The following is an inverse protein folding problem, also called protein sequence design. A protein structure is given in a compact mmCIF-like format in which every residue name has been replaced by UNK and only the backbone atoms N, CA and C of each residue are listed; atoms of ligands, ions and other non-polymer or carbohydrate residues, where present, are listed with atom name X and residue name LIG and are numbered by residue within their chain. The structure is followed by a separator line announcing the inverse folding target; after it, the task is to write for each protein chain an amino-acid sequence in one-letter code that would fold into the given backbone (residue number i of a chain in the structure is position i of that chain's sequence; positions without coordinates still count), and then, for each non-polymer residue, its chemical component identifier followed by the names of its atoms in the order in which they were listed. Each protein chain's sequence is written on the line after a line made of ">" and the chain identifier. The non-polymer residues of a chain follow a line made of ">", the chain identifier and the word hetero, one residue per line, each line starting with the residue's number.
data_IF_089550443496
#
_entry.id   IF_089550443496
#
_cell.length_a   1.000
_cell.length_b   1.000
_cell.length_c   1.000
_cell.angle_alpha   90.00
_cell.angle_beta   90.00
_cell.angle_gamma   90.00
#
_symmetry.space_group_name_H-M   'P 1'
#
loop_
_entity.id
_entity.type
_entity.pdbx_description
1 polymer ?
2 water ?
#
# COMPACT_ATOMS: atom_id res chain seq x y z
N UNK A 3 -17.97 -12.56 -5.72
CA UNK A 3 -18.82 -12.49 -4.49
C UNK A 3 -18.02 -12.06 -3.24
N UNK A 4 -18.75 -11.78 -2.17
CA UNK A 4 -18.17 -11.36 -0.89
C UNK A 4 -17.41 -10.04 -1.03
N UNK A 5 -17.82 -9.23 -2.01
CA UNK A 5 -17.18 -7.94 -2.24
C UNK A 5 -15.82 -8.07 -2.92
N UNK A 6 -15.45 -9.28 -3.31
CA UNK A 6 -14.16 -9.44 -3.97
C UNK A 6 -14.33 -9.49 -5.48
N UNK A 7 -13.22 -9.66 -6.19
CA UNK A 7 -13.24 -9.70 -7.65
C UNK A 7 -14.11 -10.87 -8.15
N UNK A 8 -14.86 -10.63 -9.21
CA UNK A 8 -15.72 -11.66 -9.77
C UNK A 8 -14.80 -12.71 -10.41
N UNK A 9 -15.09 -13.98 -10.14
CA UNK A 9 -14.26 -15.02 -10.71
C UNK A 9 -14.21 -16.21 -9.78
N UNK A 10 -13.99 -17.39 -10.35
CA UNK A 10 -13.92 -18.61 -9.57
C UNK A 10 -12.62 -19.37 -9.79
N UNK A 11 -11.67 -18.76 -10.50
CA UNK A 11 -10.40 -19.44 -10.75
C UNK A 11 -9.75 -19.78 -9.41
N UNK A 12 -9.62 -21.07 -9.13
CA UNK A 12 -9.02 -21.54 -7.88
C UNK A 12 -7.50 -21.53 -7.92
N UNK A 13 -6.93 -21.59 -9.13
CA UNK A 13 -5.47 -21.61 -9.26
C UNK A 13 -4.77 -20.24 -9.14
N UNK A 14 -5.45 -19.18 -9.57
CA UNK A 14 -4.85 -17.86 -9.50
C UNK A 14 -5.78 -16.75 -9.92
N UNK A 15 -5.22 -15.69 -10.50
CA UNK A 15 -6.05 -14.56 -10.91
C UNK A 15 -6.24 -13.59 -9.76
N UNK A 16 -6.94 -12.48 -10.01
CA UNK A 16 -7.16 -11.49 -8.96
C UNK A 16 -7.92 -12.13 -7.80
N UNK A 17 -7.69 -11.61 -6.59
CA UNK A 17 -8.32 -12.14 -5.39
C UNK A 17 -9.84 -12.32 -5.51
N UNK A 18 -10.34 -13.55 -5.28
CA UNK A 18 -11.78 -13.75 -5.33
C UNK A 18 -12.24 -14.56 -4.11
N UNK A 19 -13.55 -14.61 -3.92
CA UNK A 19 -14.15 -15.31 -2.80
C UNK A 19 -13.70 -16.77 -2.64
N UNK A 20 -13.50 -17.46 -3.77
CA UNK A 20 -13.06 -18.86 -3.72
C UNK A 20 -11.65 -19.00 -3.11
N UNK A 21 -10.80 -18.00 -3.34
CA UNK A 21 -9.44 -18.02 -2.81
C UNK A 21 -9.39 -17.97 -1.29
N UNK A 22 -10.35 -17.27 -0.69
CA UNK A 22 -10.36 -17.10 0.75
C UNK A 22 -11.53 -17.72 1.50
N UNK A 23 -12.24 -18.63 0.83
CA UNK A 23 -13.38 -19.30 1.47
C UNK A 23 -12.86 -20.12 2.64
N UNK A 24 -11.63 -20.62 2.52
CA UNK A 24 -10.99 -21.43 3.54
C UNK A 24 -10.65 -20.72 4.87
N UNK A 25 -10.69 -19.39 4.88
CA UNK A 25 -10.35 -18.63 6.07
C UNK A 25 -11.53 -18.14 6.90
N UNK A 26 -12.52 -19.02 7.07
CA UNK A 26 -13.69 -18.66 7.85
C UNK A 26 -14.18 -17.26 7.52
N UNK A 27 -14.48 -16.46 8.55
CA UNK A 27 -15.00 -15.13 8.34
C UNK A 27 -13.94 -14.01 8.29
N UNK A 28 -12.67 -14.37 8.11
CA UNK A 28 -11.62 -13.35 8.07
C UNK A 28 -11.75 -12.38 6.88
N UNK A 29 -12.34 -12.86 5.79
CA UNK A 29 -12.52 -12.05 4.57
C UNK A 29 -13.99 -11.78 4.30
N UNK A 30 -14.37 -10.50 4.21
CA UNK A 30 -15.77 -10.17 3.95
C UNK A 30 -15.90 -8.73 3.44
N UNK A 31 -16.88 -8.51 2.57
CA UNK A 31 -17.15 -7.20 1.97
C UNK A 31 -15.90 -6.56 1.35
N UNK A 32 -15.02 -7.40 0.83
CA UNK A 32 -13.80 -6.92 0.20
C UNK A 32 -12.69 -6.62 1.18
N UNK A 33 -12.94 -6.86 2.47
CA UNK A 33 -12.00 -6.58 3.58
C UNK A 33 -11.39 -7.83 4.25
N UNK A 34 -10.16 -7.70 4.76
CA UNK A 34 -9.48 -8.80 5.47
C UNK A 34 -9.30 -8.34 6.91
N UNK A 35 -10.04 -8.95 7.82
CA UNK A 35 -9.97 -8.61 9.23
C UNK A 35 -9.75 -9.87 10.08
N UNK A 36 -8.47 -10.25 10.29
CA UNK A 36 -8.16 -11.44 11.09
C UNK A 36 -7.98 -11.08 12.56
N UNK A 37 -8.04 -12.09 13.42
CA UNK A 37 -7.87 -11.86 14.86
C UNK A 37 -6.59 -12.56 15.33
N UNK A 38 -5.58 -11.76 15.65
CA UNK A 38 -4.30 -12.26 16.10
C UNK A 38 -4.29 -12.31 17.62
N UNK A 39 -3.76 -13.40 18.18
CA UNK A 39 -3.67 -13.57 19.64
C UNK A 39 -3.51 -12.20 20.29
N UNK A 40 -4.27 -11.96 21.36
CA UNK A 40 -4.22 -10.70 22.08
C UNK A 40 -2.79 -10.19 22.25
N UNK A 41 -1.87 -11.09 22.58
CA UNK A 41 -0.49 -10.73 22.82
C UNK A 41 0.29 -10.15 21.62
N UNK A 42 0.32 -10.87 20.50
CA UNK A 42 1.04 -10.38 19.33
C UNK A 42 1.11 -11.45 18.25
N UNK A 43 1.77 -11.15 17.14
CA UNK A 43 1.86 -12.12 16.07
C UNK A 43 2.76 -13.30 16.36
N UNK A 44 3.55 -13.18 17.42
CA UNK A 44 4.45 -14.26 17.83
C UNK A 44 3.68 -15.43 18.41
N UNK A 45 2.49 -15.14 18.95
CA UNK A 45 1.66 -16.18 19.55
C UNK A 45 0.81 -16.85 18.48
N UNK A 46 0.50 -18.15 18.66
CA UNK A 46 -0.31 -18.88 17.67
C UNK A 46 -1.73 -18.37 17.53
N UNK A 47 -2.39 -18.83 16.46
CA UNK A 47 -3.77 -18.44 16.17
C UNK A 47 -4.44 -19.52 15.34
N UNK A 48 -5.76 -19.49 15.27
CA UNK A 48 -6.49 -20.49 14.50
C UNK A 48 -7.54 -19.84 13.62
N UNK A 49 -7.58 -20.25 12.36
CA UNK A 49 -8.52 -19.73 11.37
C UNK A 49 -9.33 -20.85 10.76
N UNK A 50 -10.64 -20.78 10.93
CA UNK A 50 -11.53 -21.79 10.38
C UNK A 50 -10.99 -23.21 10.46
N UNK A 51 -10.59 -23.62 11.66
CA UNK A 51 -10.08 -24.98 11.81
C UNK A 51 -8.56 -25.15 11.76
N UNK A 52 -7.90 -24.48 10.83
CA UNK A 52 -6.44 -24.58 10.72
C UNK A 52 -5.79 -23.73 11.78
N UNK A 53 -4.91 -24.34 12.56
CA UNK A 53 -4.20 -23.59 13.59
C UNK A 53 -2.89 -23.16 12.96
N UNK A 54 -2.41 -21.98 13.31
CA UNK A 54 -1.16 -21.48 12.76
C UNK A 54 -0.15 -21.38 13.88
N UNK A 55 1.06 -21.84 13.61
CA UNK A 55 2.13 -21.79 14.60
C UNK A 55 2.21 -20.39 15.18
N UNK A 56 2.00 -19.39 14.32
CA UNK A 56 2.04 -18.01 14.76
C UNK A 56 1.26 -17.12 13.81
N UNK A 57 1.05 -15.87 14.22
CA UNK A 57 0.34 -14.95 13.35
C UNK A 57 1.18 -14.70 12.10
N UNK A 58 2.50 -14.73 12.26
CA UNK A 58 3.40 -14.52 11.14
C UNK A 58 3.20 -15.63 10.10
N UNK A 59 2.96 -16.85 10.56
CA UNK A 59 2.74 -17.96 9.65
C UNK A 59 1.46 -17.75 8.85
N UNK A 60 0.48 -17.09 9.46
CA UNK A 60 -0.77 -16.82 8.78
C UNK A 60 -0.50 -15.78 7.69
N UNK A 61 0.24 -14.74 8.06
CA UNK A 61 0.59 -13.68 7.11
C UNK A 61 1.37 -14.26 5.92
N UNK A 62 2.29 -15.19 6.19
CA UNK A 62 3.05 -15.79 5.11
C UNK A 62 2.13 -16.44 4.11
N UNK A 63 1.13 -17.16 4.60
CA UNK A 63 0.21 -17.81 3.68
C UNK A 63 -0.66 -16.77 2.98
N UNK A 64 -1.00 -15.68 3.65
CA UNK A 64 -1.82 -14.67 3.01
C UNK A 64 -1.07 -13.94 1.92
N UNK A 65 0.27 -13.98 1.98
CA UNK A 65 1.08 -13.32 0.97
C UNK A 65 0.91 -14.00 -0.40
N UNK A 66 0.61 -15.29 -0.37
CA UNK A 66 0.42 -16.07 -1.60
C UNK A 66 -0.95 -15.84 -2.26
N UNK A 67 -1.78 -14.97 -1.67
CA UNK A 67 -3.09 -14.70 -2.23
C UNK A 67 -3.15 -13.53 -3.22
N UNK A 68 -3.83 -13.76 -4.34
CA UNK A 68 -4.07 -12.72 -5.32
C UNK A 68 -3.12 -12.19 -6.38
N UNK A 69 -1.86 -12.63 -6.41
CA UNK A 69 -0.93 -12.11 -7.40
C UNK A 69 -0.51 -12.99 -8.56
N UNK A 70 -1.13 -14.17 -8.67
CA UNK A 70 -0.76 -15.11 -9.72
C UNK A 70 -1.52 -15.02 -11.04
N UNK A 71 -0.87 -15.49 -12.11
CA UNK A 71 -1.51 -15.52 -13.43
C UNK A 71 -2.63 -16.56 -13.36
N UNK A 72 -3.32 -16.78 -14.47
CA UNK A 72 -4.44 -17.73 -14.46
C UNK A 72 -4.12 -19.19 -14.19
N UNK A 73 -2.90 -19.61 -14.42
CA UNK A 73 -2.59 -21.01 -14.18
C UNK A 73 -1.79 -21.23 -12.92
N UNK A 74 -1.80 -20.24 -12.01
CA UNK A 74 -1.05 -20.40 -10.78
C UNK A 74 0.43 -19.99 -10.73
N UNK A 75 0.95 -19.41 -11.80
CA UNK A 75 2.34 -19.00 -11.79
C UNK A 75 2.40 -17.52 -11.49
N UNK A 76 3.61 -16.95 -11.45
CA UNK A 76 3.73 -15.53 -11.18
C UNK A 76 4.20 -14.74 -12.38
N UNK A 77 4.77 -15.46 -13.35
CA UNK A 77 5.25 -14.85 -14.58
C UNK A 77 4.12 -14.39 -15.49
N UNK A 78 4.47 -13.61 -16.51
CA UNK A 78 3.48 -13.11 -17.44
C UNK A 78 4.15 -12.94 -18.79
N UNK A 79 3.42 -12.56 -19.85
CA UNK A 79 4.00 -12.39 -21.18
C UNK A 79 5.18 -11.44 -21.31
N UNK A 80 5.26 -10.42 -20.46
CA UNK A 80 6.37 -9.49 -20.54
C UNK A 80 7.59 -9.97 -19.77
N UNK A 81 7.40 -10.95 -18.88
CA UNK A 81 8.51 -11.48 -18.09
C UNK A 81 8.02 -12.80 -17.51
N UNK A 82 8.38 -13.88 -18.18
CA UNK A 82 7.93 -15.21 -17.78
C UNK A 82 8.68 -15.76 -16.58
N UNK A 83 9.86 -15.21 -16.29
CA UNK A 83 10.67 -15.70 -15.18
C UNK A 83 11.07 -14.57 -14.24
N UNK A 84 10.10 -13.94 -13.55
CA UNK A 84 10.41 -12.84 -12.63
C UNK A 84 11.37 -13.20 -11.48
N UNK A 85 11.35 -14.46 -11.06
CA UNK A 85 12.23 -14.87 -9.96
C UNK A 85 13.52 -15.51 -10.43
N UNK A 86 13.78 -15.45 -11.74
CA UNK A 86 14.99 -16.02 -12.32
C UNK A 86 16.27 -15.26 -12.04
N UNK A 87 17.41 -15.90 -12.29
CA UNK A 87 18.71 -15.29 -12.01
C UNK A 87 18.96 -14.00 -12.78
N UNK A 88 18.42 -13.91 -13.99
CA UNK A 88 18.60 -12.72 -14.81
C UNK A 88 18.01 -11.49 -14.15
N UNK A 89 16.73 -11.58 -13.78
CA UNK A 89 16.04 -10.48 -13.13
C UNK A 89 16.71 -10.17 -11.79
N UNK A 90 17.12 -11.21 -11.06
CA UNK A 90 17.81 -11.01 -9.78
C UNK A 90 19.04 -10.11 -9.92
N UNK A 91 19.88 -10.40 -10.91
CA UNK A 91 21.09 -9.58 -11.11
C UNK A 91 20.75 -8.13 -11.47
N UNK A 92 19.72 -7.93 -12.28
CA UNK A 92 19.38 -6.55 -12.63
C UNK A 92 18.90 -5.88 -11.36
N UNK A 93 18.14 -6.61 -10.53
CA UNK A 93 17.61 -6.04 -9.30
C UNK A 93 18.70 -5.66 -8.30
N UNK A 94 19.70 -6.52 -8.16
CA UNK A 94 20.82 -6.24 -7.25
C UNK A 94 21.51 -4.94 -7.70
N UNK A 95 21.71 -4.76 -9.00
CA UNK A 95 22.37 -3.55 -9.49
C UNK A 95 21.50 -2.32 -9.22
N UNK A 96 20.19 -2.44 -9.44
CA UNK A 96 19.28 -1.32 -9.19
C UNK A 96 19.27 -0.93 -7.70
N UNK A 97 19.35 -1.94 -6.83
CA UNK A 97 19.36 -1.71 -5.39
C UNK A 97 20.55 -0.84 -5.00
N UNK A 98 21.72 -1.23 -5.50
CA UNK A 98 22.96 -0.51 -5.25
C UNK A 98 22.89 0.88 -5.85
N UNK A 99 22.31 0.99 -7.04
CA UNK A 99 22.18 2.31 -7.67
C UNK A 99 21.21 3.19 -6.88
N UNK A 100 20.25 2.56 -6.23
CA UNK A 100 19.27 3.31 -5.45
C UNK A 100 19.90 4.12 -4.32
N UNK A 101 20.98 3.65 -3.72
CA UNK A 101 21.59 4.41 -2.62
C UNK A 101 22.26 5.71 -3.02
N UNK A 102 22.65 5.83 -4.29
CA UNK A 102 23.31 7.03 -4.81
C UNK A 102 22.40 7.91 -5.61
N UNK A 103 21.14 7.48 -5.78
CA UNK A 103 20.18 8.23 -6.57
C UNK A 103 19.81 9.56 -5.93
N UNK A 104 20.11 10.66 -6.61
CA UNK A 104 19.82 11.98 -6.08
C UNK A 104 18.60 12.61 -6.76
N UNK A 105 17.80 11.80 -7.44
CA UNK A 105 16.62 12.34 -8.12
C UNK A 105 15.34 12.02 -7.36
N UNK A 106 15.45 11.59 -6.11
CA UNK A 106 14.26 11.25 -5.33
C UNK A 106 13.38 12.44 -4.98
N UNK A 107 12.09 12.14 -4.82
CA UNK A 107 11.08 13.13 -4.48
C UNK A 107 11.38 13.86 -3.20
N UNK A 108 10.68 14.96 -2.98
CA UNK A 108 10.82 15.81 -1.79
C UNK A 108 12.27 16.26 -1.61
N UNK A 109 12.97 16.47 -2.73
CA UNK A 109 14.37 16.88 -2.71
C UNK A 109 15.18 15.85 -1.93
N UNK A 110 14.98 14.59 -2.31
CA UNK A 110 15.63 13.45 -1.68
C UNK A 110 15.25 13.38 -0.23
N UNK A 111 13.97 13.64 0.00
CA UNK A 111 13.39 13.62 1.33
C UNK A 111 13.98 14.65 2.29
N UNK A 112 14.70 15.64 1.76
CA UNK A 112 15.30 16.68 2.63
C UNK A 112 14.29 17.79 2.94
N UNK A 113 13.19 17.80 2.21
CA UNK A 113 12.14 18.79 2.46
C UNK A 113 11.66 18.58 3.88
N UNK A 114 11.30 19.67 4.59
CA UNK A 114 10.83 19.58 5.97
C UNK A 114 9.58 18.69 6.04
N UNK A 115 9.65 17.66 6.88
CA UNK A 115 8.54 16.73 7.02
C UNK A 115 7.65 17.05 8.23
N UNK A 116 6.33 17.12 8.01
CA UNK A 116 5.40 17.42 9.11
C UNK A 116 5.31 16.22 10.05
N UNK A 117 4.80 16.45 11.25
CA UNK A 117 4.66 15.40 12.24
C UNK A 117 3.49 15.82 13.15
N UNK A 118 2.65 14.87 13.55
CA UNK A 118 1.54 15.24 14.43
C UNK A 118 2.03 15.25 15.87
N UNK A 119 1.48 16.14 16.67
CA UNK A 119 1.89 16.23 18.06
C UNK A 119 1.29 15.06 18.84
N UNK A 120 1.76 14.88 20.07
CA UNK A 120 1.31 13.83 20.97
C UNK A 120 -0.19 13.94 21.24
N UNK A 121 -0.66 15.17 21.36
CA UNK A 121 -2.05 15.42 21.65
C UNK A 121 -2.92 15.09 20.43
N UNK A 122 -2.43 15.48 19.25
CA UNK A 122 -3.15 15.23 18.01
C UNK A 122 -3.37 13.75 17.80
N UNK A 123 -2.36 12.94 18.09
CA UNK A 123 -2.46 11.51 17.93
C UNK A 123 -3.48 10.97 18.92
N UNK A 124 -3.40 11.45 20.16
CA UNK A 124 -4.30 11.02 21.22
C UNK A 124 -5.75 11.30 20.87
N UNK A 125 -6.03 12.46 20.30
CA UNK A 125 -7.40 12.81 19.92
C UNK A 125 -8.02 11.83 18.92
N UNK A 126 -7.19 11.32 18.01
CA UNK A 126 -7.68 10.41 16.98
C UNK A 126 -7.80 8.97 17.42
N UNK A 127 -7.22 8.62 18.57
CA UNK A 127 -7.29 7.24 19.05
C UNK A 127 -8.76 6.83 19.17
N UNK A 128 -9.12 5.71 18.53
CA UNK A 128 -10.49 5.24 18.57
C UNK A 128 -11.49 5.89 17.61
N UNK A 129 -11.01 6.81 16.76
CA UNK A 129 -11.87 7.49 15.81
C UNK A 129 -12.47 6.49 14.81
N UNK A 130 -13.67 6.77 14.30
CA UNK A 130 -14.32 5.89 13.31
C UNK A 130 -13.83 6.33 11.93
N UNK A 131 -12.71 5.74 11.49
CA UNK A 131 -12.14 6.11 10.19
C UNK A 131 -13.05 5.78 9.02
N UNK A 132 -13.99 4.84 9.22
CA UNK A 132 -14.92 4.47 8.16
C UNK A 132 -16.11 5.42 7.95
N UNK A 133 -16.25 6.43 8.78
CA UNK A 133 -17.37 7.36 8.68
C UNK A 133 -16.96 8.58 7.86
N UNK A 134 -17.39 8.63 6.60
CA UNK A 134 -17.01 9.71 5.69
C UNK A 134 -17.56 11.07 6.10
N UNK A 135 -18.57 11.08 6.97
CA UNK A 135 -19.18 12.34 7.42
C UNK A 135 -18.45 13.02 8.59
N UNK A 136 -17.42 12.40 9.13
CA UNK A 136 -16.70 12.99 10.27
C UNK A 136 -15.40 13.69 9.90
N UNK A 137 -15.11 14.79 10.57
CA UNK A 137 -13.87 15.49 10.35
C UNK A 137 -12.84 14.80 11.25
N UNK A 138 -11.59 14.72 10.80
CA UNK A 138 -10.56 14.08 11.62
C UNK A 138 -10.50 14.94 12.89
N UNK A 139 -10.45 14.30 14.06
CA UNK A 139 -10.38 15.02 15.33
C UNK A 139 -9.25 16.03 15.51
N UNK A 140 -8.09 15.78 14.91
CA UNK A 140 -6.98 16.69 15.09
C UNK A 140 -6.95 17.85 14.12
N UNK A 141 -8.04 18.04 13.38
CA UNK A 141 -8.08 19.14 12.41
C UNK A 141 -7.45 18.67 11.11
N UNK A 142 -7.31 19.56 10.10
CA UNK A 142 -6.74 19.25 8.79
C UNK A 142 -5.35 18.64 8.89
N UNK A 143 -5.11 17.54 8.19
CA UNK A 143 -3.78 16.97 8.23
C UNK A 143 -2.89 17.93 7.44
N UNK A 144 -1.62 18.07 7.86
CA UNK A 144 -0.71 18.95 7.14
C UNK A 144 -0.31 18.30 5.82
N UNK A 145 -0.26 19.06 4.73
CA UNK A 145 0.22 18.52 3.46
C UNK A 145 1.75 18.62 3.62
N UNK A 146 2.52 17.63 3.12
CA UNK A 146 3.97 17.72 3.28
C UNK A 146 4.65 18.68 2.33
N UNK A 147 5.38 19.65 2.88
CA UNK A 147 6.11 20.63 2.06
C UNK A 147 6.85 19.95 0.92
N UNK A 148 6.80 20.54 -0.28
CA UNK A 148 7.50 19.94 -1.41
C UNK A 148 6.68 18.98 -2.25
N UNK A 149 5.44 18.72 -1.85
CA UNK A 149 4.61 17.82 -2.65
C UNK A 149 4.14 18.57 -3.88
N UNK A 150 4.34 18.00 -5.08
CA UNK A 150 3.88 18.71 -6.27
C UNK A 150 2.37 18.80 -6.27
N UNK A 151 1.84 19.84 -6.91
CA UNK A 151 0.40 20.04 -7.01
C UNK A 151 -0.11 19.15 -8.13
N UNK A 152 -1.40 18.82 -8.11
CA UNK A 152 -1.94 17.96 -9.17
C UNK A 152 -2.33 18.74 -10.43
N UNK A 153 -2.63 18.02 -11.49
CA UNK A 153 -3.03 18.65 -12.73
C UNK A 153 -2.56 17.85 -13.92
N UNK A 154 -1.35 17.32 -13.85
CA UNK A 154 -0.80 16.53 -14.94
C UNK A 154 -1.61 15.23 -15.09
N UNK A 155 -1.88 14.85 -16.34
CA UNK A 155 -2.62 13.62 -16.58
C UNK A 155 -1.75 12.71 -17.43
N UNK A 156 -1.26 11.59 -16.85
CA UNK A 156 -0.42 10.70 -17.63
C UNK A 156 -1.10 10.33 -18.94
N UNK A 157 -0.32 10.27 -20.01
CA UNK A 157 -0.88 9.99 -21.31
C UNK A 157 -0.83 8.53 -21.75
N UNK A 158 0.17 7.79 -21.29
CA UNK A 158 0.30 6.41 -21.71
C UNK A 158 -0.09 5.33 -20.71
N UNK A 159 -0.62 5.71 -19.54
CA UNK A 159 -1.00 4.74 -18.50
C UNK A 159 0.05 3.65 -18.31
N UNK A 160 1.29 4.06 -18.02
CA UNK A 160 2.41 3.14 -17.83
C UNK A 160 2.35 2.20 -16.64
N UNK A 161 1.54 2.52 -15.63
CA UNK A 161 1.41 1.70 -14.44
C UNK A 161 0.43 0.54 -14.64
N UNK A 162 -0.43 0.66 -15.65
CA UNK A 162 -1.45 -0.35 -15.95
C UNK A 162 -0.82 -1.73 -16.20
N UNK A 163 -1.22 -2.72 -15.41
CA UNK A 163 -0.69 -4.07 -15.59
C UNK A 163 -0.49 -4.78 -14.27
N UNK A 164 0.21 -5.91 -14.34
CA UNK A 164 0.52 -6.69 -13.15
C UNK A 164 2.03 -6.63 -12.92
N UNK A 165 2.38 -6.30 -11.67
CA UNK A 165 3.77 -6.12 -11.26
C UNK A 165 4.12 -7.13 -10.20
N UNK A 166 5.28 -7.75 -10.31
CA UNK A 166 5.69 -8.75 -9.33
C UNK A 166 6.90 -8.27 -8.54
N UNK A 167 6.78 -8.30 -7.22
CA UNK A 167 7.84 -7.87 -6.32
C UNK A 167 9.09 -8.73 -6.45
N UNK A 168 10.23 -8.06 -6.65
CA UNK A 168 11.49 -8.79 -6.78
C UNK A 168 12.49 -8.37 -5.70
N UNK A 169 12.12 -7.38 -4.91
CA UNK A 169 13.01 -6.98 -3.82
C UNK A 169 12.24 -6.16 -2.81
N UNK A 170 12.51 -6.44 -1.53
CA UNK A 170 11.85 -5.70 -0.47
C UNK A 170 10.49 -6.24 -0.08
N UNK A 171 10.19 -7.47 -0.50
CA UNK A 171 8.91 -8.04 -0.14
C UNK A 171 8.85 -8.37 1.34
N UNK A 172 7.67 -8.19 1.93
CA UNK A 172 7.52 -8.48 3.35
C UNK A 172 7.69 -9.93 3.72
N UNK A 173 7.33 -10.85 2.83
CA UNK A 173 7.45 -12.27 3.17
C UNK A 173 8.90 -12.64 3.52
N UNK A 174 9.86 -12.06 2.81
CA UNK A 174 11.26 -12.32 3.08
C UNK A 174 11.61 -11.92 4.51
N UNK A 175 11.07 -10.78 4.98
CA UNK A 175 11.33 -10.32 6.35
C UNK A 175 10.65 -11.22 7.38
N UNK A 176 9.44 -11.68 7.06
CA UNK A 176 8.70 -12.57 7.94
C UNK A 176 9.45 -13.90 8.06
N UNK A 177 9.91 -14.46 6.95
CA UNK A 177 10.64 -15.73 6.97
C UNK A 177 11.89 -15.60 7.86
N UNK A 178 12.50 -14.42 7.88
CA UNK A 178 13.66 -14.17 8.72
C UNK A 178 13.25 -14.24 10.19
N UNK A 179 12.14 -13.60 10.52
CA UNK A 179 11.60 -13.59 11.88
C UNK A 179 11.23 -15.00 12.31
N UNK A 180 10.57 -15.76 11.44
CA UNK A 180 10.18 -17.12 11.75
C UNK A 180 11.39 -18.02 12.06
N UNK A 181 12.48 -17.84 11.31
CA UNK A 181 13.68 -18.63 11.49
C UNK A 181 14.32 -18.29 12.84
N UNK A 182 13.92 -17.15 13.39
CA UNK A 182 14.44 -16.68 14.67
C UNK A 182 13.80 -17.47 15.81
N UNK A 183 13.15 -18.58 15.47
CA UNK A 183 12.51 -19.42 16.46
C UNK A 183 11.61 -18.72 17.45
N UNK A 184 12.05 -18.64 18.71
CA UNK A 184 11.29 -18.02 19.79
C UNK A 184 11.29 -16.49 19.81
N UNK A 185 10.17 -15.90 19.35
CA UNK A 185 10.03 -14.44 19.33
C UNK A 185 9.21 -13.93 20.52
N UNK A 186 9.59 -12.78 21.05
CA UNK A 186 8.87 -12.19 22.16
C UNK A 186 7.87 -11.16 21.62
N UNK A 187 7.00 -10.65 22.47
CA UNK A 187 5.97 -9.68 22.08
C UNK A 187 6.61 -8.42 21.54
N UNK A 188 7.57 -7.87 22.28
CA UNK A 188 8.25 -6.67 21.82
C UNK A 188 8.84 -6.92 20.44
N UNK A 189 9.53 -8.05 20.30
CA UNK A 189 10.19 -8.42 19.06
C UNK A 189 9.23 -8.54 17.89
N UNK A 190 8.09 -9.19 18.10
CA UNK A 190 7.09 -9.35 17.07
C UNK A 190 6.53 -7.96 16.74
N UNK A 191 6.18 -7.22 17.78
CA UNK A 191 5.63 -5.88 17.61
C UNK A 191 6.53 -4.99 16.75
N UNK A 192 7.85 -5.10 16.92
CA UNK A 192 8.76 -4.28 16.14
C UNK A 192 8.81 -4.72 14.68
N UNK A 193 8.71 -6.02 14.45
CA UNK A 193 8.75 -6.53 13.07
C UNK A 193 7.52 -6.03 12.32
N UNK A 194 6.37 -6.11 12.97
CA UNK A 194 5.14 -5.64 12.36
C UNK A 194 5.24 -4.16 12.03
N UNK A 195 5.64 -3.36 13.02
CA UNK A 195 5.76 -1.92 12.82
C UNK A 195 6.79 -1.51 11.78
N UNK A 196 7.96 -2.16 11.80
CA UNK A 196 9.01 -1.80 10.84
C UNK A 196 8.72 -2.19 9.39
N UNK A 197 7.96 -3.27 9.19
CA UNK A 197 7.63 -3.69 7.83
C UNK A 197 6.21 -3.28 7.43
N UNK A 198 5.52 -2.54 8.29
CA UNK A 198 4.13 -2.19 7.99
C UNK A 198 3.96 -1.38 6.72
N UNK A 199 2.78 -1.56 6.13
CA UNK A 199 2.37 -0.90 4.91
C UNK A 199 3.44 -0.73 3.85
N UNK A 200 3.72 0.49 3.40
CA UNK A 200 4.68 0.61 2.31
C UNK A 200 6.15 0.56 2.62
N UNK A 201 6.48 0.17 3.85
CA UNK A 201 7.87 0.00 4.24
C UNK A 201 8.40 -1.26 3.56
N UNK A 202 7.51 -2.20 3.25
CA UNK A 202 7.89 -3.41 2.52
C UNK A 202 6.78 -3.64 1.50
N UNK A 203 6.99 -4.54 0.55
CA UNK A 203 5.93 -4.76 -0.41
C UNK A 203 5.14 -6.05 -0.24
N UNK A 204 4.01 -6.12 -0.93
CA UNK A 204 3.23 -7.33 -0.93
C UNK A 204 3.99 -8.10 -1.99
N UNK A 205 3.46 -9.21 -2.48
CA UNK A 205 4.21 -9.94 -3.50
C UNK A 205 3.88 -9.46 -4.90
N UNK A 206 2.87 -8.59 -5.00
CA UNK A 206 2.44 -8.08 -6.30
C UNK A 206 1.62 -6.80 -6.20
N UNK A 207 1.29 -6.26 -7.36
CA UNK A 207 0.38 -5.12 -7.49
C UNK A 207 -0.32 -5.32 -8.85
N UNK A 208 -1.62 -5.04 -8.91
CA UNK A 208 -2.38 -5.08 -10.17
C UNK A 208 -2.92 -3.65 -10.23
N UNK A 209 -2.64 -2.95 -11.32
CA UNK A 209 -3.07 -1.57 -11.41
C UNK A 209 -3.86 -1.31 -12.68
N UNK A 210 -4.97 -0.62 -12.52
CA UNK A 210 -5.80 -0.23 -13.63
C UNK A 210 -5.51 1.26 -13.58
N UNK A 211 -5.02 1.81 -14.67
CA UNK A 211 -4.72 3.24 -14.69
C UNK A 211 -5.39 3.92 -15.88
N UNK A 212 -6.10 5.02 -15.62
CA UNK A 212 -6.72 5.78 -16.69
C UNK A 212 -6.35 7.24 -16.40
N UNK A 213 -5.24 7.69 -16.95
CA UNK A 213 -4.81 9.07 -16.70
C UNK A 213 -4.41 9.27 -15.24
N UNK A 214 -5.13 10.14 -14.56
CA UNK A 214 -4.84 10.45 -13.16
C UNK A 214 -5.71 9.67 -12.15
N UNK A 215 -6.44 8.66 -12.63
CA UNK A 215 -7.28 7.83 -11.76
C UNK A 215 -6.81 6.39 -11.88
N UNK A 216 -6.59 5.74 -10.74
CA UNK A 216 -6.15 4.35 -10.74
C UNK A 216 -6.90 3.49 -9.74
N UNK A 217 -7.01 2.20 -10.05
CA UNK A 217 -7.56 1.23 -9.10
C UNK A 217 -6.37 0.31 -8.86
N UNK A 218 -6.06 0.03 -7.59
CA UNK A 218 -4.91 -0.78 -7.25
C UNK A 218 -5.26 -1.97 -6.35
N UNK A 219 -4.85 -3.16 -6.78
CA UNK A 219 -5.06 -4.37 -6.00
C UNK A 219 -3.70 -4.56 -5.34
N UNK A 220 -3.72 -4.64 -4.01
CA UNK A 220 -2.52 -4.80 -3.19
C UNK A 220 -2.69 -6.00 -2.26
N UNK A 221 -1.60 -6.47 -1.67
CA UNK A 221 -1.63 -7.64 -0.80
C UNK A 221 -2.54 -7.53 0.42
N UNK A 222 -3.40 -8.52 0.60
CA UNK A 222 -4.28 -8.53 1.78
C UNK A 222 -3.50 -9.07 2.99
N UNK A 223 -2.25 -9.46 2.78
CA UNK A 223 -1.44 -9.91 3.89
C UNK A 223 -1.02 -8.64 4.64
N UNK A 224 -1.08 -7.49 3.97
CA UNK A 224 -0.67 -6.21 4.55
C UNK A 224 -1.82 -5.20 4.71
N UNK A 225 -2.60 -5.03 3.66
CA UNK A 225 -3.71 -4.10 3.66
C UNK A 225 -5.05 -4.81 3.85
N UNK A 226 -5.90 -4.23 4.70
CA UNK A 226 -7.21 -4.83 4.97
C UNK A 226 -8.11 -4.73 3.74
N UNK A 227 -7.93 -3.72 2.89
CA UNK A 227 -8.75 -3.61 1.69
C UNK A 227 -7.99 -4.16 0.48
N UNK A 228 -8.58 -5.12 -0.23
CA UNK A 228 -7.93 -5.72 -1.37
C UNK A 228 -7.79 -4.77 -2.55
N UNK A 229 -8.79 -3.95 -2.76
CA UNK A 229 -8.82 -3.02 -3.89
C UNK A 229 -9.18 -1.60 -3.49
N UNK A 230 -8.45 -0.62 -4.02
CA UNK A 230 -8.76 0.78 -3.74
C UNK A 230 -8.63 1.59 -5.03
N UNK A 231 -9.42 2.64 -5.14
CA UNK A 231 -9.38 3.52 -6.31
C UNK A 231 -9.13 4.93 -5.76
N UNK A 232 -8.24 5.66 -6.41
CA UNK A 232 -7.96 7.02 -5.96
C UNK A 232 -7.67 7.93 -7.14
N UNK A 233 -7.57 9.23 -6.88
CA UNK A 233 -7.27 10.18 -7.94
C UNK A 233 -6.13 11.09 -7.48
N UNK A 234 -5.24 11.41 -8.42
CA UNK A 234 -4.11 12.30 -8.15
C UNK A 234 -4.54 13.49 -7.31
N UNK A 235 -3.88 13.70 -6.17
CA UNK A 235 -4.17 14.84 -5.31
C UNK A 235 -5.32 14.68 -4.31
N UNK A 236 -5.96 13.50 -4.30
CA UNK A 236 -7.08 13.26 -3.39
C UNK A 236 -6.80 12.17 -2.38
N UNK A 237 -7.26 12.39 -1.14
CA UNK A 237 -7.03 11.46 -0.04
C UNK A 237 -7.79 10.14 -0.14
N UNK A 238 -7.24 9.13 0.50
CA UNK A 238 -7.92 7.86 0.59
C UNK A 238 -7.47 7.25 1.89
N UNK A 239 -8.25 6.32 2.37
CA UNK A 239 -8.01 5.70 3.66
C UNK A 239 -7.52 4.25 3.48
N UNK A 240 -6.41 3.92 4.15
CA UNK A 240 -5.89 2.57 4.09
C UNK A 240 -5.93 1.86 5.45
N UNK A 241 -6.94 1.02 5.69
CA UNK A 241 -6.95 0.31 6.98
C UNK A 241 -5.92 -0.81 6.82
N UNK A 242 -5.15 -1.08 7.88
CA UNK A 242 -4.10 -2.09 7.82
C UNK A 242 -4.43 -3.33 8.64
N UNK A 243 -3.92 -4.46 8.18
CA UNK A 243 -4.11 -5.73 8.86
C UNK A 243 -3.47 -5.66 10.25
N UNK A 244 -2.48 -4.79 10.39
CA UNK A 244 -1.78 -4.60 11.67
C UNK A 244 -2.64 -3.84 12.67
N UNK A 245 -3.72 -3.23 12.19
CA UNK A 245 -4.58 -2.46 13.05
C UNK A 245 -4.31 -0.99 12.85
N UNK A 246 -3.24 -0.68 12.13
CA UNK A 246 -2.89 0.71 11.88
C UNK A 246 -3.87 1.36 10.93
N UNK A 247 -3.88 2.69 10.89
CA UNK A 247 -4.78 3.42 9.99
C UNK A 247 -3.98 4.49 9.25
N UNK A 248 -4.09 4.51 7.93
CA UNK A 248 -3.36 5.52 7.14
C UNK A 248 -4.33 6.35 6.35
N UNK A 249 -4.01 7.64 6.22
CA UNK A 249 -4.75 8.56 5.38
C UNK A 249 -3.65 9.10 4.46
N UNK A 250 -3.74 8.80 3.18
CA UNK A 250 -2.68 9.24 2.28
C UNK A 250 -3.17 9.74 0.95
N UNK A 251 -2.23 10.15 0.12
CA UNK A 251 -2.53 10.71 -1.18
C UNK A 251 -1.43 10.35 -2.18
N UNK A 252 -1.81 10.10 -3.43
CA UNK A 252 -0.82 9.86 -4.48
C UNK A 252 -1.06 11.02 -5.44
N UNK A 253 0.03 11.59 -5.94
CA UNK A 253 -0.06 12.65 -6.94
C UNK A 253 0.66 12.06 -8.15
N UNK A 254 0.17 12.34 -9.34
CA UNK A 254 0.77 11.83 -10.58
C UNK A 254 1.16 13.09 -11.38
N UNK A 255 2.28 13.72 -11.00
CA UNK A 255 2.79 14.95 -11.63
C UNK A 255 3.60 14.76 -12.89
N UNK A 256 3.95 13.51 -13.18
CA UNK A 256 4.82 13.21 -14.31
C UNK A 256 4.32 11.99 -15.02
N UNK A 257 4.86 11.69 -16.20
CA UNK A 257 4.38 10.53 -16.91
C UNK A 257 4.73 9.20 -16.27
N UNK A 258 5.93 9.09 -15.73
CA UNK A 258 6.38 7.82 -15.17
C UNK A 258 6.66 7.75 -13.69
N UNK A 259 6.21 8.74 -12.93
CA UNK A 259 6.44 8.73 -11.50
C UNK A 259 5.27 9.24 -10.68
N UNK A 260 5.01 8.57 -9.57
CA UNK A 260 3.96 9.02 -8.65
C UNK A 260 4.70 9.48 -7.40
N UNK A 261 4.18 10.53 -6.77
CA UNK A 261 4.77 11.04 -5.54
C UNK A 261 3.63 11.22 -4.54
N UNK A 262 3.82 10.74 -3.32
CA UNK A 262 2.75 10.83 -2.34
C UNK A 262 3.22 10.76 -0.92
N UNK A 263 2.29 10.56 -0.01
CA UNK A 263 2.66 10.48 1.39
C UNK A 263 1.52 9.78 2.08
N UNK A 264 1.79 9.22 3.26
CA UNK A 264 0.77 8.54 4.04
C UNK A 264 0.97 8.88 5.49
N UNK A 265 -0.09 9.36 6.13
CA UNK A 265 -0.06 9.71 7.55
C UNK A 265 -0.44 8.46 8.32
N UNK A 266 0.47 7.96 9.15
CA UNK A 266 0.22 6.78 9.98
C UNK A 266 -0.33 7.39 11.26
N UNK A 267 -1.66 7.33 11.40
CA UNK A 267 -2.34 7.97 12.50
C UNK A 267 -1.96 7.56 13.92
N UNK A 268 -1.62 6.30 14.15
CA UNK A 268 -1.26 5.92 15.51
C UNK A 268 0.10 6.39 16.01
N UNK A 269 0.96 6.84 15.11
CA UNK A 269 2.31 7.33 15.47
C UNK A 269 2.49 8.82 15.17
N UNK A 270 1.59 9.36 14.35
CA UNK A 270 1.69 10.77 13.98
C UNK A 270 2.77 11.02 12.96
N UNK A 271 3.31 9.95 12.37
CA UNK A 271 4.37 10.09 11.37
C UNK A 271 3.86 10.21 9.93
N UNK A 272 4.51 11.04 9.12
CA UNK A 272 4.13 11.23 7.72
C UNK A 272 5.17 10.51 6.86
N UNK A 273 4.81 9.36 6.29
CA UNK A 273 5.73 8.62 5.41
C UNK A 273 5.64 9.26 4.06
N UNK A 274 6.78 9.53 3.44
CA UNK A 274 6.74 10.15 2.14
C UNK A 274 7.20 9.11 1.16
N UNK A 275 6.66 9.13 -0.05
CA UNK A 275 6.94 8.03 -0.97
C UNK A 275 6.84 8.36 -2.45
N UNK A 276 7.55 7.59 -3.26
CA UNK A 276 7.45 7.73 -4.71
C UNK A 276 7.46 6.34 -5.34
N UNK A 277 6.85 6.24 -6.52
CA UNK A 277 6.89 5.01 -7.31
C UNK A 277 7.24 5.50 -8.69
N UNK A 278 8.24 4.90 -9.32
CA UNK A 278 8.62 5.28 -10.67
C UNK A 278 8.82 4.04 -11.52
N UNK A 279 8.42 4.11 -12.78
CA UNK A 279 8.57 3.00 -13.71
C UNK A 279 9.65 3.38 -14.72
N UNK A 280 10.53 2.44 -15.05
CA UNK A 280 11.61 2.71 -16.02
C UNK A 280 12.09 1.39 -16.60
N UNK A 281 12.68 1.43 -17.80
CA UNK A 281 13.17 0.21 -18.42
C UNK A 281 14.58 -0.21 -18.01
N UNK A 282 14.82 -1.52 -18.03
CA UNK A 282 16.14 -2.10 -17.75
C UNK A 282 16.19 -3.31 -18.67
N UNK A 283 17.16 -3.32 -19.59
CA UNK A 283 17.22 -4.44 -20.51
C UNK A 283 15.90 -4.52 -21.26
N UNK A 284 15.34 -5.72 -21.45
CA UNK A 284 14.07 -5.92 -22.17
C UNK A 284 12.84 -5.77 -21.29
N UNK A 285 13.03 -5.38 -20.04
CA UNK A 285 11.93 -5.25 -19.06
C UNK A 285 11.61 -3.86 -18.57
N UNK A 286 10.48 -3.77 -17.86
CA UNK A 286 10.09 -2.52 -17.24
C UNK A 286 10.05 -2.80 -15.74
N UNK A 287 10.71 -1.95 -14.96
CA UNK A 287 10.72 -2.12 -13.53
C UNK A 287 10.03 -0.94 -12.85
N UNK A 288 9.65 -1.15 -11.60
CA UNK A 288 9.05 -0.10 -10.82
C UNK A 288 9.80 -0.06 -9.51
N UNK A 289 10.26 1.12 -9.11
CA UNK A 289 10.93 1.24 -7.85
C UNK A 289 10.10 2.08 -6.92
N UNK A 290 9.80 1.53 -5.75
CA UNK A 290 9.03 2.22 -4.73
C UNK A 290 10.01 2.64 -3.64
N UNK A 291 10.00 3.90 -3.23
CA UNK A 291 10.91 4.38 -2.21
C UNK A 291 10.08 5.11 -1.15
N UNK A 292 10.10 4.58 0.07
CA UNK A 292 9.37 5.15 1.19
C UNK A 292 10.32 5.66 2.27
N UNK A 293 10.08 6.86 2.77
CA UNK A 293 10.97 7.45 3.78
C UNK A 293 10.29 8.05 4.98
N UNK A 294 10.92 7.84 6.13
CA UNK A 294 10.48 8.41 7.39
C UNK A 294 11.70 8.48 8.33
N UNK A 295 11.82 9.62 8.99
CA UNK A 295 12.92 9.83 9.93
C UNK A 295 14.32 9.53 9.42
N UNK A 296 14.60 9.83 8.15
CA UNK A 296 15.92 9.60 7.60
C UNK A 296 16.19 8.19 7.09
N UNK A 297 15.18 7.37 7.13
CA UNK A 297 15.38 6.01 6.67
C UNK A 297 14.55 5.71 5.43
N UNK A 298 15.18 5.38 4.38
CA UNK A 298 14.52 5.08 3.12
C UNK A 298 14.44 3.58 2.89
N UNK A 299 13.23 3.06 2.64
CA UNK A 299 13.03 1.63 2.36
C UNK A 299 12.59 1.46 0.89
N UNK A 300 13.29 0.60 0.13
CA UNK A 300 12.97 0.35 -1.28
C UNK A 300 12.25 -0.97 -1.57
N UNK A 301 11.31 -0.92 -2.52
CA UNK A 301 10.61 -2.11 -2.96
C UNK A 301 10.76 -2.07 -4.48
N UNK A 302 11.16 -3.18 -5.08
CA UNK A 302 11.31 -3.25 -6.55
C UNK A 302 10.35 -4.28 -7.10
N UNK A 303 9.73 -3.95 -8.24
CA UNK A 303 8.79 -4.84 -8.93
C UNK A 303 9.19 -4.90 -10.39
N UNK A 304 8.91 -6.03 -11.03
CA UNK A 304 9.19 -6.15 -12.45
C UNK A 304 7.82 -6.33 -13.13
N UNK A 305 7.62 -5.68 -14.28
CA UNK A 305 6.33 -5.77 -14.95
C UNK A 305 6.19 -7.10 -15.73
N UNK A 306 5.23 -7.92 -15.33
CA UNK A 306 5.05 -9.22 -16.00
C UNK A 306 3.92 -9.18 -17.04
N UNK A 307 3.08 -8.16 -17.00
CA UNK A 307 1.98 -8.06 -17.96
C UNK A 307 1.37 -6.68 -18.04
N UNK A 308 0.91 -6.28 -19.24
CA UNK A 308 0.24 -5.00 -19.40
C UNK A 308 -1.22 -5.11 -18.92
N UNK A 309 -1.67 -6.34 -18.63
CA UNK A 309 -3.03 -6.58 -18.19
C UNK A 309 -3.10 -6.88 -16.69
N UNK A 310 -3.83 -6.04 -15.92
CA UNK A 310 -3.92 -6.30 -14.49
C UNK A 310 -4.82 -7.51 -14.20
N UNK A 311 -5.64 -7.86 -15.18
CA UNK A 311 -6.59 -8.98 -15.03
C UNK A 311 -7.39 -8.78 -13.75
N UNK A 312 -7.91 -7.57 -13.60
CA UNK A 312 -8.68 -7.18 -12.42
C UNK A 312 -9.45 -5.95 -12.84
N UNK A 313 -10.67 -5.80 -12.34
CA UNK A 313 -11.51 -4.66 -12.72
C UNK A 313 -11.44 -3.43 -11.83
N UNK A 314 -11.67 -2.24 -12.41
CA UNK A 314 -11.65 -1.01 -11.61
C UNK A 314 -12.87 -1.02 -10.70
N UNK A 315 -12.90 -0.15 -9.70
CA UNK A 315 -14.08 0.00 -8.85
C UNK A 315 -14.32 1.52 -8.87
N UNK A 316 -15.53 1.97 -8.50
CA UNK A 316 -15.90 3.40 -8.49
C UNK A 316 -14.93 4.30 -7.76
N UNK A 317 -14.86 5.54 -8.22
CA UNK A 317 -13.97 6.54 -7.62
C UNK A 317 -14.49 7.05 -6.27
N UNK A 318 -13.55 7.43 -5.40
CA UNK A 318 -13.89 7.96 -4.07
C UNK A 318 -12.69 8.72 -3.55
N UNK A 319 -12.90 9.40 -2.44
CA UNK A 319 -11.81 10.10 -1.78
C UNK A 319 -12.27 10.33 -0.35
N UNK A 320 -11.33 10.73 0.50
CA UNK A 320 -11.59 10.98 1.91
C UNK A 320 -11.06 12.37 2.28
N UNK A 321 -11.10 13.30 1.33
CA UNK A 321 -10.65 14.67 1.51
C UNK A 321 -11.43 15.43 2.61
N UNK A 322 -12.71 15.12 2.78
CA UNK A 322 -13.49 15.79 3.82
C UNK A 322 -12.93 15.44 5.21
N UNK A 323 -12.84 14.16 5.50
CA UNK A 323 -12.33 13.69 6.79
C UNK A 323 -10.88 14.12 7.01
N UNK A 324 -10.00 13.78 6.06
CA UNK A 324 -8.60 14.11 6.17
C UNK A 324 -8.27 15.59 6.32
N UNK A 325 -8.99 16.47 5.61
CA UNK A 325 -8.75 17.90 5.71
C UNK A 325 -9.75 18.56 6.69
N UNK A 326 -10.50 17.74 7.41
CA UNK A 326 -11.49 18.25 8.37
C UNK A 326 -12.34 19.35 7.75
N UNK A 327 -12.78 19.14 6.53
CA UNK A 327 -13.63 20.11 5.87
C UNK A 327 -12.97 21.40 5.43
N UNK A 328 -11.66 21.51 5.51
CA UNK A 328 -10.99 22.75 5.12
C UNK A 328 -10.41 22.74 3.71
N UNK A 329 -11.05 23.48 2.81
CA UNK A 329 -10.58 23.58 1.44
C UNK A 329 -9.18 24.18 1.42
N UNK A 330 -8.36 23.74 0.45
CA UNK A 330 -7.01 24.27 0.27
C UNK A 330 -6.20 24.38 1.57
N UNK A 331 -6.24 23.31 2.36
CA UNK A 331 -5.51 23.27 3.62
C UNK A 331 -4.03 23.43 3.28
N UNK A 332 -3.23 23.94 4.22
CA UNK A 332 -1.79 24.16 3.99
C UNK A 332 -0.81 23.04 4.25
N UNK A 333 0.39 23.25 3.72
CA UNK A 333 1.52 22.35 3.92
C UNK A 333 2.04 22.83 5.26
N UNK A 334 3.07 22.18 5.78
CA UNK A 334 3.65 22.60 7.04
C UNK A 334 4.49 23.89 6.90
N UNK A 335 4.56 24.46 5.70
CA UNK A 335 5.29 25.70 5.54
C UNK A 335 4.26 26.81 5.27
N UNK A 336 3.00 26.48 5.54
CA UNK A 336 1.92 27.44 5.35
C UNK A 336 1.42 27.68 3.93
N UNK A 337 1.85 26.88 2.97
CA UNK A 337 1.39 27.07 1.60
C UNK A 337 0.14 26.23 1.31
N UNK A 338 -0.90 26.87 0.75
CA UNK A 338 -2.16 26.16 0.42
C UNK A 338 -1.93 25.07 -0.62
N UNK A 339 -2.53 23.90 -0.40
CA UNK A 339 -2.40 22.83 -1.39
C UNK A 339 -3.76 22.85 -2.05
N UNK A 340 -3.82 23.00 -3.38
CA UNK A 340 -5.11 23.06 -4.08
C UNK A 340 -6.01 21.83 -4.22
N UNK A 341 -6.56 21.36 -3.11
CA UNK A 341 -7.48 20.25 -3.10
C UNK A 341 -8.62 20.63 -2.18
N UNK A 342 -9.85 20.50 -2.67
CA UNK A 342 -11.04 20.82 -1.89
C UNK A 342 -11.40 19.70 -0.94
N UNK A 343 -11.87 20.08 0.25
CA UNK A 343 -12.24 19.15 1.30
C UNK A 343 -13.63 18.55 1.09
N UNK A 344 -13.85 17.94 -0.07
CA UNK A 344 -15.13 17.30 -0.37
C UNK A 344 -14.80 15.95 -1.00
N UNK A 345 -15.48 14.91 -0.56
CA UNK A 345 -15.21 13.59 -1.12
C UNK A 345 -15.76 13.46 -2.54
N UNK A 346 -14.94 12.92 -3.44
CA UNK A 346 -15.30 12.71 -4.83
C UNK A 346 -16.56 11.84 -4.95
N UNK A 347 -16.84 11.03 -3.94
CA UNK A 347 -18.03 10.16 -4.01
C UNK A 347 -19.19 10.60 -3.09
N UNK A 348 -19.11 11.82 -2.57
CA UNK A 348 -20.14 12.40 -1.71
C UNK A 348 -21.47 12.23 -2.47
N UNK A 349 -22.57 11.92 -1.76
CA UNK A 349 -22.81 11.69 -0.35
C UNK A 349 -22.66 10.27 0.23
N UNK A 350 -21.87 9.38 -0.39
CA UNK A 350 -21.71 8.04 0.19
C UNK A 350 -21.29 8.24 1.65
N UNK A 351 -21.81 7.39 2.54
CA UNK A 351 -21.55 7.57 3.97
C UNK A 351 -20.45 6.76 4.63
N UNK A 352 -20.19 5.57 4.12
CA UNK A 352 -19.18 4.72 4.73
C UNK A 352 -18.02 4.38 3.80
N UNK A 353 -16.86 4.19 4.41
CA UNK A 353 -15.65 3.80 3.70
C UNK A 353 -15.19 2.55 4.43
#
# INVERSE_FOLDING_TARGET
>A
VCEKGFEAGDNKLGGALNAKHVEKYGDNFKNGMHKPEFHEDGLHKPMEVGGKKFESGFHYLLECHELGGKNASGGYGGPLCEDPYGSEVQAMTEKLLKEADSDRTLCFNNFQDPCPQLTKEQVAMCKGFDYGDKTLKLPCGPLPWPAGLPEPGYVPKTNPLHGRWITVSGGQAAFIKEAIKSGMLGAAEANKIVADTDHHQTGGMYLRINQFGDVCTVDASVAKFARAKRTWKSGHYFYEPLVSGGNLLGVWVLPEEYRKIGFFWEMESGRCFRIERRAFPVGPYTFMRQATEVGGKISFVFYVKVSNDPESDPIPLQSRDYTALAGRDNAPTNLGKPYPTLAKDLDYPKKRDGWLEKNEKEMLRQRNIVSSTF
#
